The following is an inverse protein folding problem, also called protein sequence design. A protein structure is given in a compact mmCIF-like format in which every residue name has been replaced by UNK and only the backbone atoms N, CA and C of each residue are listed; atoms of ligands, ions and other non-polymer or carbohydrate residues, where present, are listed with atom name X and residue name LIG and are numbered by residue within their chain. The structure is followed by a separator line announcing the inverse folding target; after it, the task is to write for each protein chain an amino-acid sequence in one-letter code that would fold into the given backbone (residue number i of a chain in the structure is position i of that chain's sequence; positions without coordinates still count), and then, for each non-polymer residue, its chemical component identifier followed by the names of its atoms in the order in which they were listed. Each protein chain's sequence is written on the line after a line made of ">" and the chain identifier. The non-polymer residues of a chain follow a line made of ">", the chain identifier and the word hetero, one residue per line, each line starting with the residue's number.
data_IF_495490742707
#
_entry.id   IF_495490742707
#
_cell.length_a   1.000
_cell.length_b   1.000
_cell.length_c   1.000
_cell.angle_alpha   90.00
_cell.angle_beta   90.00
_cell.angle_gamma   90.00
#
_symmetry.space_group_name_H-M   'P 1'
#
loop_
_entity.id
_entity.type
_entity.pdbx_description
1 polymer ?
#
# COMPACT_ATOMS: atom_id res chain seq x y z
N UNK A 1 23.63 -5.81 13.25
CA UNK A 1 22.27 -6.29 13.12
C UNK A 1 21.68 -4.90 11.65
N UNK A 2 21.40 -5.92 10.86
CA UNK A 2 21.22 -4.83 9.65
C UNK A 2 19.80 -4.80 9.99
N UNK A 3 19.65 -3.15 9.40
CA UNK A 3 18.71 -2.75 9.92
C UNK A 3 17.68 -2.46 8.49
N UNK A 4 16.42 -3.52 8.24
CA UNK A 4 15.58 -3.73 7.18
C UNK A 4 14.35 -2.58 7.39
N UNK A 5 14.63 -1.64 6.33
CA UNK A 5 13.65 -0.56 6.18
C UNK A 5 12.26 -1.29 5.13
N UNK A 6 11.20 -0.86 5.62
CA UNK A 6 10.06 -1.70 4.69
C UNK A 6 9.06 -0.25 4.66
N UNK A 7 8.71 -0.08 3.30
CA UNK A 7 7.93 0.93 2.89
C UNK A 7 6.34 0.04 2.78
N UNK A 8 5.57 1.06 3.23
CA UNK A 8 4.00 1.20 3.39
C UNK A 8 3.47 2.23 2.64
N UNK A 9 2.40 1.66 1.88
CA UNK A 9 1.78 2.68 1.37
C UNK A 9 0.47 2.70 1.45
N UNK A 10 -0.89 3.60 2.31
CA UNK A 10 -1.85 3.06 3.08
C UNK A 10 -3.14 3.97 2.49
N UNK A 11 -4.14 2.94 1.91
CA UNK A 11 -5.36 3.53 0.79
C UNK A 11 -6.29 3.27 2.38
N UNK A 12 -7.39 4.37 2.02
CA UNK A 12 -8.96 4.43 2.89
C UNK A 12 -9.91 3.09 1.87
N UNK A 13 -10.34 2.73 2.73
CA UNK A 13 -11.06 1.46 1.94
C UNK A 13 -11.99 1.99 0.48
N UNK A 14 -12.26 3.27 0.45
CA UNK A 14 -13.13 3.77 -0.41
C UNK A 14 -12.46 3.76 -1.55
N UNK A 15 -10.74 3.65 -1.18
CA UNK A 15 -10.32 3.73 -2.81
C UNK A 15 -9.62 2.31 -2.98
N UNK A 16 -9.89 1.30 -2.32
CA UNK A 16 -9.87 -0.27 -3.09
C UNK A 16 -9.02 0.08 -4.25
N UNK A 17 -9.95 0.20 -4.94
CA UNK A 17 -10.01 -0.01 -6.46
C UNK A 17 -8.91 1.08 -7.33
N UNK A 18 -7.68 1.51 -6.64
CA UNK A 18 -7.02 2.45 -6.72
C UNK A 18 -5.75 1.84 -6.03
N UNK A 19 -5.63 1.44 -5.34
CA UNK A 19 -4.54 0.32 -4.30
C UNK A 19 -4.59 -0.65 -5.65
N UNK A 20 -5.03 -1.33 -5.86
CA UNK A 20 -5.03 -2.62 -6.81
C UNK A 20 -4.81 -2.30 -8.21
N UNK A 21 -5.34 -1.04 -9.05
CA UNK A 21 -4.57 -0.54 -9.82
C UNK A 21 -3.15 -0.32 -9.70
N UNK A 22 -2.70 0.46 -8.72
CA UNK A 22 -1.11 0.99 -8.47
C UNK A 22 -0.19 -0.34 -8.09
N UNK A 23 -1.47 -1.54 -7.60
CA UNK A 23 -0.57 -2.76 -7.63
C UNK A 23 0.16 -3.17 -8.92
N UNK A 24 -1.16 -3.43 -9.39
CA UNK A 24 -0.79 -4.02 -10.73
C UNK A 24 0.03 -3.46 -12.15
N UNK A 25 0.08 -1.94 -11.94
CA UNK A 25 1.20 -1.17 -12.65
C UNK A 25 2.37 -1.24 -11.88
N UNK A 26 2.64 -1.53 -10.85
CA UNK A 26 4.10 -1.71 -10.36
C UNK A 26 4.47 -0.79 -9.08
N UNK A 27 3.41 0.46 -9.03
CA UNK A 27 3.72 1.58 -8.49
C UNK A 27 4.11 2.12 -6.81
N UNK A 28 4.62 0.70 -6.25
CA UNK A 28 4.91 0.86 -5.38
C UNK A 28 5.73 0.04 -5.10
N UNK A 29 6.59 0.11 -3.39
CA UNK A 29 7.74 -1.59 -3.77
C UNK A 29 7.17 -1.67 -1.91
N UNK A 30 7.06 -2.41 -1.51
CA UNK A 30 6.67 -3.27 -0.36
C UNK A 30 5.33 -3.65 -0.04
N UNK A 31 4.29 -3.16 1.18
CA UNK A 31 3.04 -3.13 1.23
C UNK A 31 2.42 -2.43 0.92
N UNK A 32 0.92 -2.41 0.32
CA UNK A 32 -0.44 -1.67 0.15
C UNK A 32 -1.37 -1.87 1.23
N UNK A 33 -1.34 -1.39 1.91
CA UNK A 33 -2.91 -1.33 3.15
C UNK A 33 -4.17 -0.72 2.96
N UNK A 34 -4.90 -1.30 2.90
CA UNK A 34 -6.37 -1.03 3.49
C UNK A 34 -7.07 -0.32 4.83
N UNK A 35 -7.20 0.63 5.00
CA UNK A 35 -7.37 1.26 6.23
C UNK A 35 -9.35 1.10 6.40
N UNK A 36 -9.77 0.12 7.19
CA UNK A 36 -11.03 0.55 7.71
C UNK A 36 -11.49 1.35 8.78
N UNK A 37 -11.75 2.36 8.61
CA UNK A 37 -12.48 3.44 9.58
C UNK A 37 -11.82 4.45 9.74
N UNK A 38 -11.28 5.75 8.30
CA UNK A 38 -10.74 6.91 8.04
C UNK A 38 -12.41 7.96 8.03
#
# INVERSE_FOLDING_TARGET
>A
RVPIRTDVTTYPLEQANEALADLRAGRFQGAAVLLVGG
#
